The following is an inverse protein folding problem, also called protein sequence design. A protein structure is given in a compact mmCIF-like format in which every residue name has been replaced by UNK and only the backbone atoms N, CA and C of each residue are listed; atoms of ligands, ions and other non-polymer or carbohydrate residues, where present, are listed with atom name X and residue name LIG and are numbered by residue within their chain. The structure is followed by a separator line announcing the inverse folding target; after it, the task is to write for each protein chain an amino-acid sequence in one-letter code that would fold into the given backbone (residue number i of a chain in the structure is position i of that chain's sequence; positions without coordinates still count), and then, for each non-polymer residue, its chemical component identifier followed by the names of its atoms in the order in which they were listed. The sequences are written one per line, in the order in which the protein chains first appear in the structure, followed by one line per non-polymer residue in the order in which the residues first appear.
data_IF_729259617974
#
_entry.id   IF_729259617974
#
_cell.length_a   1.000
_cell.length_b   1.000
_cell.length_c   1.000
_cell.angle_alpha   90.00
_cell.angle_beta   90.00
_cell.angle_gamma   90.00
#
_symmetry.space_group_name_H-M   'P 1'
#
loop_
_entity.id
_entity.type
_entity.pdbx_description
1 polymer ?
#
# COMPACT_ATOMS: atom_id res chain seq x y z
N UNK A 1 7.11 -24.74 33.63
CA UNK A 1 7.23 -23.77 32.54
C UNK A 1 5.89 -22.58 32.81
N UNK A 2 6.86 -21.53 32.83
CA UNK A 2 6.22 -20.18 33.20
C UNK A 2 4.71 -20.10 32.05
N UNK A 3 3.52 -20.07 32.98
CA UNK A 3 2.38 -19.28 32.25
C UNK A 3 2.39 -18.66 31.17
N UNK A 4 3.35 -17.28 31.37
CA UNK A 4 3.48 -16.34 30.85
C UNK A 4 4.86 -16.69 29.61
N UNK A 5 5.61 -17.46 29.98
CA UNK A 5 6.64 -17.59 28.68
C UNK A 5 5.38 -18.55 27.74
N UNK A 6 4.61 -19.58 27.73
CA UNK A 6 3.75 -20.37 27.14
C UNK A 6 3.13 -19.65 26.37
N UNK A 7 2.40 -18.39 26.83
CA UNK A 7 1.74 -17.51 26.34
C UNK A 7 2.07 -16.52 25.21
N UNK A 8 3.69 -16.49 25.41
CA UNK A 8 4.59 -15.16 24.41
C UNK A 8 5.34 -16.58 23.36
N UNK A 9 4.87 -17.61 23.76
CA UNK A 9 5.73 -18.81 22.64
C UNK A 9 4.18 -19.51 21.77
N UNK A 10 3.26 -19.14 22.10
CA UNK A 10 1.88 -19.37 20.86
C UNK A 10 1.80 -18.48 20.57
N UNK A 11 1.62 -17.02 20.96
CA UNK A 11 1.18 -15.43 19.96
C UNK A 11 2.51 -15.67 19.17
N UNK A 12 3.49 -15.62 19.63
CA UNK A 12 5.37 -15.66 18.18
C UNK A 12 4.28 -16.87 17.11
N UNK A 13 4.24 -17.79 17.70
CA UNK A 13 4.25 -18.92 16.36
C UNK A 13 3.26 -19.05 15.72
N UNK A 14 1.68 -17.80 16.41
CA UNK A 14 0.39 -17.56 15.80
C UNK A 14 0.98 -16.66 14.76
N UNK A 15 1.69 -15.29 14.86
CA UNK A 15 2.12 -14.30 14.19
C UNK A 15 3.03 -14.73 13.50
N UNK A 16 4.17 -15.90 13.58
CA UNK A 16 4.97 -16.16 12.44
C UNK A 16 3.77 -17.09 11.31
N UNK A 17 3.32 -18.01 12.33
CA UNK A 17 2.10 -18.78 11.04
C UNK A 17 1.30 -17.21 10.02
N UNK A 18 1.08 -15.90 10.84
CA UNK A 18 0.10 -15.77 9.54
C UNK A 18 1.09 -14.93 8.90
N UNK A 19 2.37 -14.46 9.39
CA UNK A 19 3.27 -14.13 8.30
C UNK A 19 3.57 -14.71 7.49
N UNK A 20 4.24 -16.14 7.17
CA UNK A 20 4.20 -17.29 6.36
C UNK A 20 3.32 -17.42 5.05
N UNK A 21 1.50 -17.19 5.93
CA UNK A 21 0.50 -17.46 5.16
C UNK A 21 0.18 -16.02 4.12
N UNK A 22 0.78 -14.99 4.76
CA UNK A 22 0.48 -13.36 3.73
C UNK A 22 1.61 -13.71 3.14
N UNK A 23 3.16 -13.88 3.31
CA UNK A 23 4.12 -14.05 2.26
C UNK A 23 3.83 -14.48 1.01
N UNK A 24 3.39 -16.25 1.46
CA UNK A 24 3.33 -17.28 0.37
C UNK A 24 2.07 -16.87 -0.85
N UNK A 25 1.37 -15.88 0.09
CA UNK A 25 0.30 -15.22 -0.96
C UNK A 25 0.45 -13.95 -2.10
N UNK A 26 1.58 -13.28 -1.22
CA UNK A 26 2.26 -12.37 -1.86
C UNK A 26 3.27 -12.87 -3.07
N UNK A 27 3.89 -13.90 -3.00
CA UNK A 27 4.43 -14.73 -3.92
C UNK A 27 3.52 -15.27 -5.03
N UNK A 28 2.06 -15.90 -4.52
CA UNK A 28 1.27 -16.23 -5.64
C UNK A 28 0.91 -15.37 -6.63
N UNK A 29 0.80 -13.94 -6.01
CA UNK A 29 -0.24 -12.68 -6.52
C UNK A 29 0.87 -12.03 -7.65
N UNK A 30 2.38 -11.82 -7.24
CA UNK A 30 3.24 -11.55 -7.83
C UNK A 30 3.84 -12.87 -9.00
N UNK A 31 3.59 -14.03 -8.80
CA UNK A 31 3.76 -14.98 -10.38
C UNK A 31 2.50 -14.51 -10.89
N UNK A 32 1.85 -14.54 -10.81
CA UNK A 32 0.47 -14.15 -11.48
C UNK A 32 0.64 -13.29 -12.01
N UNK A 33 0.82 -11.95 -11.40
CA UNK A 33 1.14 -10.85 -12.46
C UNK A 33 2.70 -10.97 -13.31
N UNK A 34 3.39 -11.63 -12.65
CA UNK A 34 4.70 -11.48 -13.91
C UNK A 34 3.71 -12.30 -15.18
N UNK A 35 3.18 -13.56 -15.04
CA UNK A 35 2.83 -14.11 -16.27
C UNK A 35 1.63 -14.16 -16.35
N UNK A 36 0.88 -12.81 -16.07
CA UNK A 36 -0.74 -12.28 -16.48
C UNK A 36 -0.63 -10.94 -17.13
N UNK A 37 0.24 -10.30 -17.51
CA UNK A 37 0.93 -8.81 -17.88
C UNK A 37 -0.03 -8.73 -19.34
N UNK A 38 -1.46 -8.33 -19.47
CA UNK A 38 -2.14 -8.02 -20.72
C UNK A 38 -2.34 -6.41 -20.43
N UNK A 39 -2.46 -5.80 -21.60
CA UNK A 39 -2.90 -4.60 -22.04
C UNK A 39 -3.81 -3.85 -20.80
N UNK A 40 -4.82 -4.18 -20.51
CA UNK A 40 -5.50 -4.25 -19.62
C UNK A 40 -5.20 -3.89 -18.42
N UNK A 41 -4.43 -4.78 -17.70
CA UNK A 41 -3.85 -4.95 -16.16
C UNK A 41 -2.83 -3.47 -16.33
N UNK A 42 -2.12 -3.29 -17.02
CA UNK A 42 -0.92 -2.25 -17.17
C UNK A 42 -2.20 -0.62 -17.14
N UNK A 43 -3.02 -0.53 -17.45
CA UNK A 43 -3.98 0.43 -17.13
C UNK A 43 -4.76 1.11 -15.65
N UNK A 44 -4.90 -0.60 -14.60
CA UNK A 44 -5.21 -0.33 -13.96
C UNK A 44 -4.81 0.15 -12.31
N UNK A 45 -3.38 0.32 -12.49
CA UNK A 45 -2.58 0.73 -11.26
C UNK A 45 -3.08 2.07 -11.21
N UNK A 46 -3.07 2.96 -11.80
CA UNK A 46 -3.70 3.89 -11.82
C UNK A 46 -5.07 4.46 -10.76
N UNK A 47 -5.70 3.07 -11.34
CA UNK A 47 -6.80 3.79 -10.81
C UNK A 47 -7.76 2.80 -9.50
N UNK A 48 -6.38 1.95 -9.10
CA UNK A 48 -6.26 1.67 -8.13
C UNK A 48 -5.79 2.49 -6.35
N UNK A 49 -5.08 3.19 -7.49
CA UNK A 49 -4.88 4.18 -6.38
C UNK A 49 -5.62 5.65 -6.23
N UNK A 50 -6.66 5.65 -7.21
CA UNK A 50 -7.27 6.56 -7.38
C UNK A 50 -8.44 5.81 -6.29
N UNK A 51 -8.94 5.01 -6.80
CA UNK A 51 -9.68 4.33 -5.42
C UNK A 51 -9.44 4.06 -4.05
N UNK A 52 -8.25 3.72 -3.49
CA UNK A 52 -7.33 3.79 -2.41
C UNK A 52 -7.59 5.37 -1.69
N UNK A 53 -7.00 6.05 -2.60
CA UNK A 53 -7.27 7.71 -2.44
C UNK A 53 -8.55 8.32 -1.82
N UNK A 54 -9.62 7.44 -2.74
CA UNK A 54 -11.25 8.14 -2.47
C UNK A 54 -11.59 7.33 -1.44
N UNK A 55 -11.68 6.23 -1.07
CA UNK A 55 -12.36 4.82 0.16
C UNK A 55 -11.56 6.08 1.38
N UNK A 56 -10.65 6.49 1.53
CA UNK A 56 -9.91 7.65 2.32
C UNK A 56 -10.47 9.19 2.41
N UNK A 57 -11.10 8.91 1.97
CA UNK A 57 -11.81 10.98 1.58
C UNK A 57 -11.56 11.40 3.24
N UNK A 58 -11.35 12.70 3.20
CA UNK A 58 -10.95 13.19 4.59
C UNK A 58 -12.38 14.27 4.96
N UNK A 59 -11.93 14.76 5.58
CA UNK A 59 -13.82 15.51 6.37
C UNK A 59 -14.43 16.56 5.74
N UNK A 60 -13.36 16.69 4.29
CA UNK A 60 -14.27 17.94 3.08
C UNK A 60 -14.72 16.55 2.85
N UNK A 61 -15.04 15.40 2.52
CA UNK A 61 -15.72 14.56 1.61
C UNK A 61 -15.28 14.52 0.00
N UNK A 62 -13.78 15.10 0.06
CA UNK A 62 -13.35 15.07 -1.36
C UNK A 62 -11.66 14.33 -0.87
N UNK A 63 -11.13 14.48 -1.86
CA UNK A 63 -9.67 13.96 -1.88
C UNK A 63 -8.89 14.93 -3.30
N UNK A 64 -7.94 15.26 -2.89
CA UNK A 64 -6.91 15.63 -3.88
C UNK A 64 -5.76 14.97 -3.69
N UNK A 65 -5.26 14.68 -5.46
CA UNK A 65 -4.76 13.78 -5.99
C UNK A 65 -3.72 14.54 -6.65
N UNK A 66 -2.56 14.47 -6.49
CA UNK A 66 -1.53 14.62 -7.74
C UNK A 66 -0.43 13.73 -7.75
N UNK A 67 -0.25 13.15 -9.36
CA UNK A 67 0.75 11.86 -9.80
C UNK A 67 1.72 12.93 -10.56
N UNK A 68 3.30 12.56 -10.32
CA UNK A 68 4.39 13.12 -10.30
C UNK A 68 4.44 12.36 -11.55
N UNK A 69 5.18 12.40 -13.02
CA UNK A 69 5.98 11.25 -13.39
C UNK A 69 6.90 11.81 -14.39
N UNK A 70 8.52 11.42 -13.60
CA UNK A 70 9.83 11.79 -13.97
C UNK A 70 10.34 10.85 -14.95
N UNK A 71 9.80 10.56 -16.21
CA UNK A 71 10.66 9.97 -17.20
C UNK A 71 12.29 9.73 -17.15
N UNK A 72 12.71 11.30 -16.63
CA UNK A 72 14.35 11.24 -16.63
C UNK A 72 15.12 10.45 -15.38
N UNK A 73 14.39 10.93 -14.36
CA UNK A 73 14.69 9.93 -13.07
C UNK A 73 13.81 8.64 -13.02
N UNK A 74 13.44 8.34 -14.09
CA UNK A 74 12.49 6.76 -13.15
C UNK A 74 11.60 6.62 -12.55
N UNK A 75 11.31 8.06 -12.40
CA UNK A 75 10.15 7.65 -11.26
C UNK A 75 8.64 7.95 -11.34
N UNK A 76 7.62 7.60 -10.57
CA UNK A 76 6.57 8.00 -10.28
C UNK A 76 6.05 8.18 -8.82
N UNK A 77 5.68 9.39 -8.68
CA UNK A 77 4.82 9.90 -7.16
C UNK A 77 3.37 9.84 -7.66
N UNK A 78 2.89 9.12 -6.27
CA UNK A 78 1.43 9.44 -6.34
C UNK A 78 1.11 9.97 -4.86
N UNK A 79 0.65 10.93 -5.04
CA UNK A 79 0.05 11.82 -3.38
C UNK A 79 -1.22 12.02 -3.56
N UNK A 80 -1.78 12.29 -2.21
CA UNK A 80 -3.10 12.39 -2.07
C UNK A 80 -3.20 12.45 -0.30
N UNK A 81 -4.71 13.65 0.24
CA UNK A 81 -4.70 14.15 0.85
C UNK A 81 -5.25 13.81 2.06
N UNK A 82 -5.52 12.17 1.87
CA UNK A 82 -6.14 11.47 2.26
C UNK A 82 -6.68 11.83 4.06
N UNK A 83 -7.31 11.17 4.66
CA UNK A 83 -6.93 10.69 6.26
C UNK A 83 -6.05 9.87 6.66
N UNK A 84 -5.40 10.26 7.43
CA UNK A 84 -4.11 9.49 8.26
C UNK A 84 -4.33 7.80 8.38
N UNK A 85 -3.00 6.99 7.87
CA UNK A 85 -3.33 5.58 8.24
C UNK A 85 -3.58 5.19 10.26
N UNK A 86 -4.00 4.32 10.00
CA UNK A 86 -4.17 3.48 11.29
C UNK A 86 -2.64 2.56 11.01
N UNK A 87 -2.44 1.84 12.14
CA UNK A 87 -1.48 0.90 12.13
C UNK A 87 -2.13 -0.31 11.88
N UNK A 88 -3.46 -0.57 11.32
CA UNK A 88 -4.08 -1.82 11.12
C UNK A 88 -4.05 -1.32 9.36
N UNK A 89 -4.13 0.08 9.01
CA UNK A 89 -4.13 -0.48 7.45
C UNK A 89 -2.56 -0.57 7.06
N UNK A 90 -1.13 0.27 7.65
CA UNK A 90 -0.20 0.16 7.24
C UNK A 90 0.35 -1.28 7.46
N UNK A 91 -0.56 -2.02 8.35
CA UNK A 91 0.29 -3.67 8.76
C UNK A 91 -0.67 -4.51 7.51
N UNK A 92 -1.62 -3.67 6.98
CA UNK A 92 -2.63 -3.95 5.93
C UNK A 92 -1.58 -3.96 4.80
N UNK A 93 -0.92 -3.01 4.39
CA UNK A 93 0.03 -2.88 3.12
C UNK A 93 1.24 -3.65 3.70
N UNK A 94 1.82 -4.37 4.65
CA UNK A 94 3.26 -4.59 4.96
C UNK A 94 2.56 -6.44 4.32
N UNK A 95 1.02 -6.59 5.21
CA UNK A 95 1.06 -8.30 5.27
C UNK A 95 0.17 -8.56 3.63
N UNK A 96 0.02 -7.67 2.90
CA UNK A 96 -1.26 -7.59 1.60
C UNK A 96 -2.52 -8.06 2.07
N UNK A 97 -2.98 -7.81 2.98
CA UNK A 97 -4.28 -8.36 3.77
C UNK A 97 -5.38 -7.26 3.85
N UNK A 98 -6.43 -7.66 2.70
CA UNK A 98 -7.72 -6.37 2.72
C UNK A 98 -8.12 -6.45 4.08
N UNK A 99 -8.23 -5.21 4.60
CA UNK A 99 -8.73 -4.47 5.75
C UNK A 99 -10.76 -3.93 5.33
N UNK A 100 -10.92 -4.64 4.55
CA UNK A 100 -12.28 -4.80 4.20
C UNK A 100 -13.64 -5.74 4.60
N UNK A 101 -13.85 -5.14 5.59
CA UNK A 101 -14.48 -6.28 6.45
C UNK A 101 -15.82 -6.93 5.83
N UNK A 102 -15.99 -8.00 5.21
CA UNK A 102 -17.06 -9.05 4.84
C UNK A 102 -18.32 -8.57 5.60
N UNK A 103 -18.74 -7.91 6.73
CA UNK A 103 -19.69 -8.16 7.18
C UNK A 103 -20.71 -6.92 7.86
N UNK A 104 -20.66 -6.46 6.76
CA UNK A 104 -22.01 -5.31 6.27
C UNK A 104 -22.79 -5.82 5.16
N UNK A 105 -24.23 -6.33 5.44
CA UNK A 105 -25.10 -6.93 4.56
C UNK A 105 -25.30 -5.76 3.72
N UNK A 106 -24.45 -4.89 3.03
CA UNK A 106 -24.86 -3.89 1.89
C UNK A 106 -24.25 -4.22 0.61
N UNK A 107 -24.77 -4.51 0.00
CA UNK A 107 -24.74 -4.17 -1.89
C UNK A 107 -22.68 -5.34 -2.10
N UNK A 108 -22.69 -5.94 -2.98
CA UNK A 108 -21.69 -6.55 -3.92
C UNK A 108 -21.02 -5.47 -4.14
N UNK A 109 -20.01 -4.96 -3.54
CA UNK A 109 -19.14 -3.36 -3.66
C UNK A 109 -17.99 -4.44 -4.31
N UNK A 110 -17.96 -4.17 -6.03
CA UNK A 110 -17.26 -5.14 -6.69
C UNK A 110 -15.86 -4.87 -6.18
N UNK A 111 -14.92 -6.08 -5.64
CA UNK A 111 -13.74 -6.20 -5.91
C UNK A 111 -13.02 -6.92 -4.59
N UNK A 112 -13.25 -8.48 -5.83
CA UNK A 112 -12.74 -9.31 -5.23
C UNK A 112 -11.30 -9.51 -4.73
N UNK A 113 -10.58 -9.21 -3.41
CA UNK A 113 -9.75 -9.50 -2.64
C UNK A 113 -8.68 -7.88 -2.79
N UNK A 114 -8.15 -8.16 -1.54
CA UNK A 114 -7.21 -6.32 -1.56
C UNK A 114 -5.84 -6.82 -2.29
N UNK A 115 -6.09 -7.33 -3.69
CA UNK A 115 -5.15 -7.22 -4.32
C UNK A 115 -4.78 -5.66 -5.64
N UNK A 116 -5.77 -4.72 -4.88
CA UNK A 116 -5.80 -3.79 -5.78
C UNK A 116 -4.89 -3.28 -5.65
N UNK A 117 -3.55 -2.88 -4.61
CA UNK A 117 -2.14 -2.28 -4.31
C UNK A 117 -1.50 -3.33 -4.63
N UNK A 118 -1.40 -4.81 -4.87
CA UNK A 118 -0.13 -5.30 -5.75
C UNK A 118 0.01 -4.81 -7.48
N UNK A 119 -1.51 -4.62 -7.55
CA UNK A 119 -1.31 -4.43 -8.92
C UNK A 119 -0.23 -2.94 -9.69
N UNK A 120 -0.20 -2.14 -8.16
CA UNK A 120 0.75 -1.43 -8.06
C UNK A 120 2.56 -1.59 -8.36
N UNK A 121 2.76 -2.65 -8.12
CA UNK A 121 4.03 -3.55 -8.66
C UNK A 121 4.33 -3.49 -9.27
N UNK A 122 3.27 -3.22 -10.76
CA UNK A 122 3.71 -3.19 -12.18
C UNK A 122 4.73 -2.25 -12.46
N UNK A 123 4.51 -1.39 -11.77
CA UNK A 123 5.17 0.00 -11.54
C UNK A 123 6.91 -0.10 -11.53
N UNK A 124 6.74 -0.95 -10.07
CA UNK A 124 8.09 -1.26 -9.57
C UNK A 124 7.75 -2.35 -8.68
N UNK A 125 8.73 -3.35 -8.18
CA UNK A 125 8.58 -4.28 -7.30
C UNK A 125 8.69 -3.43 -6.16
N UNK A 126 9.32 -2.63 -5.81
CA UNK A 126 10.25 -1.65 -4.84
C UNK A 126 9.17 -0.49 -4.66
N UNK A 127 8.10 -0.48 -3.46
CA UNK A 127 7.25 0.61 -3.24
C UNK A 127 7.77 1.59 -1.59
N UNK A 128 8.17 2.90 -1.90
CA UNK A 128 8.06 3.32 -1.02
C UNK A 128 6.92 4.40 -0.44
N UNK A 129 6.45 4.14 0.85
CA UNK A 129 5.47 4.42 1.51
C UNK A 129 5.60 5.38 2.46
N UNK A 130 5.27 6.79 2.37
CA UNK A 130 5.57 7.89 3.57
C UNK A 130 3.80 8.46 3.64
N UNK A 131 3.82 8.53 5.17
CA UNK A 131 2.63 9.14 5.21
C UNK A 131 2.52 9.94 6.92
N UNK A 132 1.46 9.94 7.06
CA UNK A 132 0.81 10.45 8.67
C UNK A 132 0.16 9.51 9.22
N UNK A 133 0.74 8.88 10.38
CA UNK A 133 -0.21 7.91 11.34
C UNK A 133 -0.50 8.22 12.18
N UNK A 134 -2.20 8.09 12.66
CA UNK A 134 -2.75 7.88 14.12
C UNK A 134 -2.64 6.72 15.06
N UNK A 135 -2.00 6.84 15.56
CA UNK A 135 -1.31 5.96 16.65
C UNK A 135 -2.11 5.62 17.80
N UNK A 136 -2.76 6.60 17.89
CA UNK A 136 -4.03 6.62 19.21
C UNK A 136 -4.97 8.44 18.66
N UNK A 137 -6.26 8.45 19.39
CA UNK A 137 -6.74 9.02 19.23
C UNK A 137 -6.42 10.69 19.32
N UNK A 138 -6.26 11.63 18.27
CA UNK A 138 -5.44 12.99 18.09
C UNK A 138 -4.02 12.94 18.62
N UNK A 139 -3.36 11.49 18.34
CA UNK A 139 -1.75 11.27 18.24
C UNK A 139 -1.41 11.02 16.96
N UNK A 140 -0.66 11.53 16.24
CA UNK A 140 0.04 11.52 14.74
C UNK A 140 1.52 11.39 14.88
N UNK A 141 1.93 10.43 14.11
CA UNK A 141 3.16 10.69 13.76
C UNK A 141 3.60 10.47 12.32
N UNK A 142 4.95 11.00 11.99
CA UNK A 142 4.79 10.97 10.15
C UNK A 142 5.97 9.54 10.45
N UNK A 143 5.99 8.30 9.42
CA UNK A 143 5.97 7.26 9.25
C UNK A 143 6.76 7.20 7.25
N UNK A 144 7.71 6.20 7.25
CA UNK A 144 8.17 5.45 6.37
C UNK A 144 8.30 4.42 6.17
N UNK A 145 7.78 3.68 4.92
CA UNK A 145 8.41 2.54 4.85
C UNK A 145 8.56 1.69 3.44
N UNK A 146 9.25 0.88 3.60
CA UNK A 146 9.63 0.41 1.89
C UNK A 146 8.89 -0.92 1.87
N UNK A 147 7.95 -1.16 0.88
CA UNK A 147 7.64 -2.40 0.41
C UNK A 147 8.13 -3.18 -0.41
N UNK A 148 8.86 -3.94 0.04
CA UNK A 148 10.08 -4.54 -0.77
C UNK A 148 9.56 -6.25 -1.45
N UNK A 149 9.80 -6.03 -2.27
CA UNK A 149 8.22 -7.54 -3.54
C UNK A 149 9.34 -7.98 -4.84
N UNK A 150 10.33 -7.64 -4.18
CA UNK A 150 11.84 -8.58 -5.53
C UNK A 150 11.82 -10.09 -4.67
N UNK A 151 11.42 -10.75 -3.61
CA UNK A 151 11.77 -11.64 -3.35
C UNK A 151 10.77 -13.18 -4.06
N UNK A 152 11.19 -13.93 -4.55
CA UNK A 152 11.15 -15.21 -4.95
C UNK A 152 10.64 -16.35 -4.45
N UNK A 153 10.82 -16.65 -2.96
CA UNK A 153 10.09 -16.97 -2.06
C UNK A 153 9.75 -16.65 -0.80
N UNK A 154 8.99 -17.32 -0.09
CA UNK A 154 8.51 -16.97 1.03
C UNK A 154 9.33 -16.70 2.38
N UNK A 155 10.59 -16.39 2.28
CA UNK A 155 11.53 -16.48 3.51
C UNK A 155 11.95 -15.32 2.50
N UNK A 156 12.23 -14.79 1.76
CA UNK A 156 12.73 -13.19 1.07
C UNK A 156 11.79 -12.34 1.39
N UNK A 157 10.40 -12.90 1.21
CA UNK A 157 9.01 -11.89 1.45
C UNK A 157 8.77 -11.95 3.09
N UNK A 158 8.93 -12.98 3.66
CA UNK A 158 8.98 -12.70 5.21
C UNK A 158 10.50 -11.58 5.84
N UNK A 159 11.27 -11.65 5.23
CA UNK A 159 12.18 -10.95 6.02
C UNK A 159 12.32 -9.51 5.23
N UNK A 160 11.31 -9.38 3.78
CA UNK A 160 11.06 -7.49 3.54
C UNK A 160 9.78 -7.46 4.36
N UNK A 161 9.24 -8.08 4.70
CA UNK A 161 8.17 -7.99 5.87
C UNK A 161 8.40 -7.14 6.88
N UNK A 162 9.20 -8.17 7.55
CA UNK A 162 10.14 -7.51 8.73
C UNK A 162 10.44 -6.41 9.08
N UNK A 163 11.62 -5.91 7.86
CA UNK A 163 12.35 -4.54 7.53
C UNK A 163 11.33 -3.90 7.43
N UNK A 164 10.05 -3.89 6.77
CA UNK A 164 9.34 -3.13 6.86
C UNK A 164 8.46 -2.64 8.11
N UNK A 165 8.34 -3.64 9.61
CA UNK A 165 7.85 -3.36 10.23
C UNK A 165 8.62 -2.71 11.03
N UNK A 166 10.47 -3.16 10.79
CA UNK A 166 11.20 -2.23 11.93
C UNK A 166 11.39 -0.82 11.66
N UNK A 167 11.08 -0.36 10.33
CA UNK A 167 11.24 0.94 8.99
C UNK A 167 10.02 1.88 10.25
N UNK A 168 8.77 0.76 10.64
CA UNK A 168 7.65 1.66 10.88
C UNK A 168 7.71 1.68 12.43
N UNK A 169 8.67 0.74 13.39
CA UNK A 169 8.87 1.58 14.57
C UNK A 169 9.54 2.58 14.74
N UNK A 170 10.61 3.24 13.28
CA UNK A 170 10.90 4.26 13.50
C UNK A 170 10.37 5.81 13.43
N UNK A 171 8.92 5.57 13.45
CA UNK A 171 8.02 6.73 13.35
C UNK A 171 8.33 7.90 14.63
N UNK A 172 8.02 8.81 13.49
CA UNK A 172 8.11 10.52 14.55
C UNK A 172 7.06 10.99 14.95
N UNK A 173 6.69 10.84 16.13
CA UNK A 173 5.76 11.86 17.18
C UNK A 173 5.96 13.11 15.92
N UNK A 174 4.68 13.97 15.56
CA UNK A 174 3.78 14.92 15.38
C UNK A 174 3.27 15.74 16.04
N UNK A 175 3.32 16.89 16.15
CA UNK A 175 2.31 17.96 17.01
C UNK A 175 0.76 17.90 16.07
N UNK A 176 -0.22 18.68 16.56
CA UNK A 176 -1.19 18.83 15.78
C UNK A 176 -1.26 19.83 14.76
N UNK A 177 -0.48 21.09 15.46
CA UNK A 177 -0.29 22.34 14.28
C UNK A 177 0.87 21.70 13.05
N UNK A 178 1.31 20.74 13.02
CA UNK A 178 2.28 19.84 11.69
C UNK A 178 1.26 19.00 10.82
N UNK A 179 0.06 19.02 11.52
CA UNK A 179 -0.66 18.25 10.29
C UNK A 179 -1.31 19.44 9.93
N UNK A 180 -1.29 19.48 8.46
CA UNK A 180 -2.36 20.22 7.39
C UNK A 180 -3.22 19.24 6.53
N UNK A 181 -4.54 18.97 6.75
CA UNK A 181 -5.54 18.54 5.90
C UNK A 181 -5.07 18.77 4.65
N UNK A 182 -4.87 19.82 3.98
CA UNK A 182 -4.68 19.97 2.89
C UNK A 182 -3.50 19.96 2.07
N UNK A 183 -2.29 19.29 2.71
CA UNK A 183 -1.38 19.09 2.08
C UNK A 183 -1.79 17.75 1.65
N UNK A 184 -0.42 16.96 1.36
CA UNK A 184 -0.38 15.61 0.44
C UNK A 184 0.42 14.86 1.56
N UNK A 185 -0.26 14.25 2.42
CA UNK A 185 -0.01 13.46 3.42
C UNK A 185 -0.18 11.88 3.57
N UNK A 186 -0.21 11.47 2.04
CA UNK A 186 0.01 10.13 2.10
C UNK A 186 0.93 10.10 -0.13
N UNK A 187 2.05 9.25 0.59
CA UNK A 187 3.05 9.39 -0.70
C UNK A 187 3.00 7.51 -0.90
N UNK A 188 3.00 7.79 -2.27
CA UNK A 188 3.74 6.03 -2.98
C UNK A 188 4.56 6.63 -4.09
N UNK A 189 5.97 5.98 -3.68
CA UNK A 189 6.84 6.59 -4.56
C UNK A 189 7.45 5.17 -5.17
N UNK A 190 7.61 5.08 -6.26
CA UNK A 190 7.95 4.02 -7.45
C UNK A 190 9.15 3.95 -8.44
N UNK A 191 10.11 3.88 -7.86
CA UNK A 191 11.34 3.46 -9.06
C UNK A 191 11.68 2.68 -9.43
N UNK A 192 11.33 3.29 -11.32
CA UNK A 192 10.56 2.47 -12.32
C UNK A 192 12.17 1.89 -12.97
N UNK A 193 11.83 0.67 -13.86
CA UNK A 193 12.53 -0.09 -14.73
C UNK A 193 12.01 0.47 -16.00
N UNK A 194 12.66 -0.09 -16.84
CA UNK A 194 12.59 0.29 -18.32
C UNK A 194 10.82 0.08 -18.41
N UNK A 195 10.35 -1.42 -18.15
CA UNK A 195 9.17 -1.45 -17.98
C UNK A 195 8.25 -0.77 -17.88
N UNK A 196 8.30 -0.45 -16.35
CA UNK A 196 7.65 0.21 -15.37
C UNK A 196 7.53 1.44 -15.85
N UNK A 197 8.65 2.02 -16.79
CA UNK A 197 8.03 3.43 -17.44
C UNK A 197 7.17 3.32 -18.21
N UNK A 198 7.24 2.11 -19.48
CA UNK A 198 5.83 1.81 -20.12
C UNK A 198 4.63 1.83 -19.40
N UNK A 199 4.75 1.11 -18.38
CA UNK A 199 3.61 1.53 -17.83
C UNK A 199 2.87 2.40 -17.51
N UNK A 200 3.93 3.23 -16.58
CA UNK A 200 3.68 3.85 -16.13
C UNK A 200 2.79 5.34 -17.14
N UNK A 201 3.29 5.40 -18.39
CA UNK A 201 3.08 6.19 -19.52
C UNK A 201 1.74 5.67 -19.86
N UNK A 202 1.52 4.57 -20.19
CA UNK A 202 -0.04 3.76 -20.47
C UNK A 202 -0.85 4.07 -19.93
N UNK A 203 -0.51 3.89 -18.68
CA UNK A 203 -1.75 4.29 -17.48
C UNK A 203 -1.99 5.44 -17.44
N UNK A 204 -0.81 5.99 -17.45
CA UNK A 204 -1.61 7.80 -17.09
C UNK A 204 -1.62 8.73 -18.51
N UNK A 205 -1.93 7.88 -19.34
CA UNK A 205 -2.26 8.23 -20.78
C UNK A 205 -3.82 7.97 -20.62
N UNK A 206 -4.06 6.90 -20.15
CA UNK A 206 -5.36 6.49 -20.36
C UNK A 206 -6.14 6.64 -18.74
N UNK A 207 -5.63 7.56 -17.79
CA UNK A 207 -6.38 8.56 -17.23
C UNK A 207 -6.64 9.83 -17.95
N UNK A 208 -5.78 10.30 -18.39
CA UNK A 208 -6.31 11.61 -19.02
C UNK A 208 -7.20 10.96 -19.91
N UNK A 209 -7.47 10.65 -20.82
CA UNK A 209 -8.61 10.25 -22.07
C UNK A 209 -9.84 10.05 -21.15
N UNK A 210 -10.08 8.92 -20.05
CA UNK A 210 -11.00 8.66 -19.23
C UNK A 210 -11.23 9.15 -18.27
N UNK A 211 -10.52 10.41 -17.10
CA UNK A 211 -10.78 11.23 -16.31
C UNK A 211 -11.72 11.91 -16.27
N UNK A 212 -11.97 12.46 -17.52
CA UNK A 212 -13.59 13.03 -17.54
C UNK A 212 -14.90 12.43 -17.70
N UNK A 213 -14.96 11.43 -17.52
CA UNK A 213 -16.56 10.42 -17.91
C UNK A 213 -16.70 9.67 -16.78
N UNK A 214 -16.01 10.18 -15.43
CA UNK A 214 -16.06 9.35 -14.28
C UNK A 214 -16.39 10.07 -13.66
#
# INVERSE_FOLDING_TARGET
MDQEQFQRDIQKADNDSLRIGAANRIVQLLDKQRYSNNENSVKRWIWELCQNAKDVSNETGKVKISIDFDKINNNVIFRHNGRPFTIANVMSLINQSSSKDKYDGSERKSGKFGTGFITTHLLSEVVNVSGIIEVEKARFSKFQITLDRTGHDKNEIVSAMEKAVDQLQACQSLTEDEIKTNEYNTIFEYKLDKGGVEVAQQGIDNLRVSAPFV
#
